data_IF_640231368819
#
_entry.id   IF_640231368819
#
_cell.length_a   1.000
_cell.length_b   1.000
_cell.length_c   1.000
_cell.angle_alpha   90.00
_cell.angle_beta   90.00
_cell.angle_gamma   90.00
#
_symmetry.space_group_name_H-M   'P 1'
#
loop_
_entity.id
_entity.type
_entity.pdbx_description
1 polymer ?
#
# COMPACT_ATOMS: atom_id res chain seq x y z
N UNK A 1 19.94 -15.44 -12.22
CA UNK A 1 19.28 -14.22 -11.59
C UNK A 1 20.12 -12.65 -11.40
N UNK A 2 19.98 -12.07 -12.38
CA UNK A 2 20.56 -10.37 -12.47
C UNK A 2 19.28 -9.77 -13.40
N UNK A 3 19.35 -9.06 -12.45
CA UNK A 3 18.14 -7.85 -13.63
C UNK A 3 17.52 -6.60 -12.17
N UNK A 4 17.92 -6.78 -10.97
CA UNK A 4 17.69 -5.73 -10.37
C UNK A 4 18.18 -4.76 -10.67
N UNK A 5 18.64 -4.22 -11.90
CA UNK A 5 19.16 -2.94 -12.52
C UNK A 5 18.12 -2.08 -13.05
N UNK A 6 16.73 -1.55 -12.99
CA UNK A 6 16.16 -0.92 -13.80
C UNK A 6 15.30 -1.69 -14.95
N UNK A 7 14.77 -2.65 -14.35
CA UNK A 7 14.26 -3.40 -15.53
C UNK A 7 13.18 -3.15 -15.53
N UNK A 8 12.33 -2.62 -17.11
CA UNK A 8 10.81 -2.03 -17.35
C UNK A 8 9.79 -2.78 -16.35
N UNK A 9 10.20 -3.92 -16.64
CA UNK A 9 9.07 -4.99 -16.07
C UNK A 9 8.78 -5.08 -14.40
N UNK A 10 9.58 -5.10 -13.72
CA UNK A 10 9.68 -4.92 -12.37
C UNK A 10 9.82 -3.65 -11.85
N UNK A 11 9.53 -2.88 -12.80
CA UNK A 11 8.43 -1.50 -12.12
C UNK A 11 7.37 -1.16 -12.17
N UNK A 12 6.62 -2.23 -13.40
CA UNK A 12 5.15 -2.29 -13.43
C UNK A 12 4.65 -3.03 -12.49
N UNK A 13 5.54 -4.16 -11.69
CA UNK A 13 5.53 -4.69 -10.55
C UNK A 13 5.44 -3.80 -9.01
N UNK A 14 6.13 -2.87 -9.06
CA UNK A 14 6.60 -1.74 -7.85
C UNK A 14 5.33 -0.67 -7.93
N UNK A 15 4.47 -0.41 -9.68
CA UNK A 15 3.99 0.83 -9.71
C UNK A 15 2.25 0.33 -8.98
N UNK A 16 2.18 -1.08 -9.45
CA UNK A 16 1.13 -1.61 -9.02
C UNK A 16 1.09 -1.39 -7.51
N UNK A 17 2.56 -2.04 -6.79
CA UNK A 17 2.39 -2.32 -5.24
C UNK A 17 2.36 -1.41 -4.57
N UNK A 18 3.32 0.02 -5.41
CA UNK A 18 3.57 1.39 -4.62
C UNK A 18 1.98 2.11 -4.38
N UNK A 19 0.97 1.77 -5.04
CA UNK A 19 -0.50 2.45 -4.41
C UNK A 19 -0.76 1.84 -2.74
N UNK A 20 -0.94 2.53 -2.33
CA UNK A 20 -1.00 2.50 -0.70
C UNK A 20 -1.60 1.39 -0.16
N UNK A 21 -2.85 1.30 -1.40
CA UNK A 21 -4.08 0.79 -0.69
C UNK A 21 -4.15 -0.92 -1.86
N UNK A 22 -3.34 -0.81 -2.50
CA UNK A 22 -3.48 -2.51 -4.06
C UNK A 22 -3.11 -3.17 -3.16
N UNK A 23 -2.16 -3.62 -2.10
CA UNK A 23 -1.64 -4.71 -1.58
C UNK A 23 -3.00 -5.02 -0.55
N UNK A 24 -3.39 -4.20 0.03
CA UNK A 24 -4.69 -4.80 0.95
C UNK A 24 -6.21 -5.09 0.36
N UNK A 25 -6.27 -4.54 -0.47
CA UNK A 25 -7.41 -5.24 -1.37
C UNK A 25 -7.35 -6.56 -1.74
N UNK A 26 -5.46 -6.32 -2.66
CA UNK A 26 -5.43 -7.52 -3.35
C UNK A 26 -5.75 -8.93 -2.34
N UNK A 27 -4.56 -8.49 -0.95
CA UNK A 27 -4.65 -9.43 -0.04
C UNK A 27 -6.30 -9.97 0.64
N UNK A 28 -7.29 -9.02 0.84
CA UNK A 28 -8.52 -8.77 1.68
C UNK A 28 -9.38 -10.31 0.09
N UNK A 29 -8.96 -10.03 -0.82
CA UNK A 29 -9.88 -10.68 -1.82
C UNK A 29 -9.19 -12.16 -1.90
N UNK A 30 -8.49 -12.37 -1.46
CA UNK A 30 -7.69 -14.17 -1.73
C UNK A 30 -8.16 -15.49 -1.02
N UNK A 31 -9.52 -14.71 -0.04
CA UNK A 31 -10.56 -15.96 0.50
C UNK A 31 -11.82 -15.94 -1.01
N UNK A 32 -11.86 -15.28 -1.67
CA UNK A 32 -12.71 -15.26 -2.76
C UNK A 32 -13.04 -14.05 -3.14
N UNK A 33 -14.39 -14.18 -4.16
CA UNK A 33 -14.95 -12.80 -4.48
C UNK A 33 -15.89 -12.26 -3.16
N UNK A 34 -15.78 -11.14 -2.97
CA UNK A 34 -16.43 -10.50 -2.24
C UNK A 34 -17.21 -9.07 -2.75
N UNK A 35 -18.69 -8.24 -2.35
CA UNK A 35 -19.14 -7.41 -1.99
C UNK A 35 -18.31 -6.04 -1.85
N UNK A 36 -18.45 -5.02 -2.21
CA UNK A 36 -17.14 -3.69 -2.24
C UNK A 36 -17.72 -3.16 -0.40
N UNK A 37 -18.85 -3.93 0.39
CA UNK A 37 -19.18 -3.13 1.87
C UNK A 37 -18.54 -4.41 2.57
N UNK A 38 -18.50 -5.74 1.97
CA UNK A 38 -17.97 -6.94 2.86
C UNK A 38 -16.44 -6.48 2.91
N UNK A 39 -15.84 -6.13 1.62
CA UNK A 39 -14.62 -6.14 1.56
C UNK A 39 -13.97 -4.70 2.28
N UNK A 40 -14.53 -3.49 2.44
CA UNK A 40 -14.34 -2.75 3.23
C UNK A 40 -14.42 -2.51 4.50
N UNK A 41 -15.85 -3.49 5.28
CA UNK A 41 -15.68 -4.34 6.63
C UNK A 41 -14.44 -4.54 6.89
N UNK A 42 -13.76 -5.76 6.06
CA UNK A 42 -12.31 -6.63 6.07
C UNK A 42 -11.57 -5.66 6.31
N UNK A 43 -11.63 -4.62 5.18
CA UNK A 43 -10.25 -3.67 5.53
C UNK A 43 -10.22 -2.72 6.60
N UNK A 44 -10.81 -2.13 6.89
CA UNK A 44 -10.94 -1.10 7.94
C UNK A 44 -9.97 -0.35 7.29
N UNK A 45 -10.31 1.38 7.93
CA UNK A 45 -9.61 2.76 7.82
C UNK A 45 -9.58 3.19 6.24
N UNK A 46 -10.22 2.65 5.57
CA UNK A 46 -10.56 2.47 3.95
C UNK A 46 -11.68 3.28 3.63
N UNK A 47 -11.87 4.61 3.34
CA UNK A 47 -12.91 5.48 2.63
C UNK A 47 -13.64 4.45 1.68
N UNK A 48 -15.01 4.62 1.28
CA UNK A 48 -15.79 4.24 0.33
C UNK A 48 -14.91 4.48 -1.18
N UNK A 49 -14.70 5.88 -1.15
CA UNK A 49 -14.22 6.88 -2.14
C UNK A 49 -12.99 5.73 -2.81
N UNK A 50 -11.86 5.58 -1.74
CA UNK A 50 -10.57 5.26 -2.31
C UNK A 50 -10.71 3.71 -2.27
N UNK A 51 -12.01 2.67 -1.94
CA UNK A 51 -11.82 1.61 -2.02
C UNK A 51 -12.28 1.61 -3.75
N UNK A 52 -13.69 2.35 -3.50
CA UNK A 52 -13.78 2.14 -5.23
C UNK A 52 -13.04 2.82 -6.39
N UNK A 53 -11.86 3.48 -6.16
CA UNK A 53 -11.02 3.65 -6.79
C UNK A 53 -9.63 2.99 -7.25
N UNK A 54 -9.53 2.31 -5.91
CA UNK A 54 -8.58 1.21 -5.79
C UNK A 54 -9.30 0.16 -6.55
N UNK A 55 -10.63 -0.57 -6.36
CA UNK A 55 -10.97 -1.65 -7.14
C UNK A 55 -11.31 -1.27 -8.83
N UNK A 56 -11.31 0.03 -9.01
CA UNK A 56 -11.22 0.39 -10.40
C UNK A 56 -9.76 0.34 -11.22
N UNK A 57 -8.61 0.75 -10.63
CA UNK A 57 -7.34 0.53 -10.92
C UNK A 57 -6.93 -0.64 -11.01
N UNK A 58 -7.31 -1.79 -9.70
CA UNK A 58 -7.40 -3.36 -10.02
C UNK A 58 -7.69 -3.85 -11.00
N UNK A 59 -8.97 -3.38 -11.48
CA UNK A 59 -9.75 -4.22 -12.84
C UNK A 59 -8.96 -3.58 -14.06
N UNK A 60 -8.73 -2.15 -14.15
CA UNK A 60 -7.78 -1.60 -15.49
C UNK A 60 -6.51 -2.80 -15.37
N UNK A 61 -5.90 -2.23 -14.35
CA UNK A 61 -4.40 -3.41 -14.75
C UNK A 61 -5.09 -5.12 -14.35
N UNK A 62 -5.94 -5.56 -14.92
CA UNK A 62 -6.23 -6.55 -15.14
C UNK A 62 -6.10 -7.63 -13.76
N UNK A 63 -5.82 -7.39 -12.81
CA UNK A 63 -5.58 -8.12 -10.93
C UNK A 63 -7.04 -8.32 -10.23
N UNK A 64 -8.09 -7.18 -11.06
CA UNK A 64 -9.35 -8.35 -10.26
C UNK A 64 -10.73 -7.56 -11.37
N UNK A 65 -11.25 -8.92 -10.90
CA UNK A 65 -13.19 -9.01 -12.28
C UNK A 65 -13.56 -8.23 -11.08
N UNK A 66 -14.50 -7.56 -12.22
CA UNK A 66 -15.76 -7.19 -11.55
C UNK A 66 -16.94 -7.92 -12.28
N UNK A 67 -17.66 -8.74 -11.10
CA UNK A 67 -19.17 -9.62 -11.51
C UNK A 67 -20.73 -9.12 -11.59
N UNK A 68 -21.29 -8.14 -12.41
CA UNK A 68 -22.97 -7.69 -11.71
C UNK A 68 -23.76 -8.99 -11.75
N UNK A 69 -24.72 -9.21 -10.77
CA UNK A 69 -25.39 -9.83 -10.94
C UNK A 69 -26.77 -9.54 -10.89
N UNK A 70 -27.98 -10.02 -12.13
CA UNK A 70 -28.84 -9.19 -12.18
C UNK A 70 -30.46 -10.07 -11.32
N UNK A 71 -29.99 -10.58 -10.13
CA UNK A 71 -31.05 -10.76 -9.00
C UNK A 71 -31.23 -9.81 -8.69
N UNK A 72 -32.55 -9.87 -7.75
CA UNK A 72 -33.13 -8.78 -6.77
C UNK A 72 -33.29 -9.08 -5.33
N UNK A 73 -32.22 -8.78 -4.47
CA UNK A 73 -31.47 -6.86 -4.95
C UNK A 73 -30.15 -7.32 -5.82
N UNK A 74 -29.88 -6.51 -6.94
CA UNK A 74 -28.49 -6.48 -8.24
C UNK A 74 -27.44 -6.20 -7.19
N UNK A 75 -26.39 -7.13 -7.10
CA UNK A 75 -25.55 -7.30 -6.52
C UNK A 75 -24.50 -6.84 -7.25
N UNK A 76 -23.20 -6.13 -6.38
CA UNK A 76 -21.55 -6.39 -7.42
C UNK A 76 -20.59 -7.88 -6.80
N UNK A 77 -20.23 -8.06 -7.32
CA UNK A 77 -19.12 -8.72 -6.71
C UNK A 77 -17.55 -8.58 -7.47
N UNK A 78 -16.29 -8.37 -6.26
CA UNK A 78 -14.96 -8.49 -7.18
C UNK A 78 -14.59 -9.26 -6.97
N UNK A 79 -13.66 -10.01 -7.46
CA UNK A 79 -12.76 -10.98 -7.28
C UNK A 79 -11.45 -11.08 -7.67
N UNK A 80 -10.13 -11.46 -7.41
CA UNK A 80 -9.15 -11.85 -8.46
C UNK A 80 -9.17 -12.73 -9.75
N UNK A 81 -8.43 -11.90 -10.35
CA UNK A 81 -8.07 -12.91 -11.66
C UNK A 81 -6.75 -13.65 -11.91
N UNK A 82 -6.83 -14.66 -12.54
CA UNK A 82 -5.92 -15.85 -12.19
C UNK A 82 -4.43 -14.84 -12.00
N UNK A 83 -4.24 -13.79 -13.14
CA UNK A 83 -2.96 -12.75 -12.74
C UNK A 83 -3.22 -12.60 -11.37
N UNK A 84 -4.03 -11.75 -10.54
CA UNK A 84 -4.18 -10.94 -9.56
C UNK A 84 -3.91 -12.23 -8.29
N UNK A 85 -4.29 -13.60 -9.06
CA UNK A 85 -3.88 -14.69 -7.57
C UNK A 85 -2.38 -14.61 -7.78
N UNK A 86 -1.31 -14.50 -8.71
CA UNK A 86 0.37 -14.59 -8.82
C UNK A 86 0.81 -13.61 -8.29
N UNK A 87 0.40 -12.31 -7.74
CA UNK A 87 0.72 -11.50 -7.03
C UNK A 87 0.84 -11.98 -5.24
N UNK A 88 0.30 -12.77 -5.01
CA UNK A 88 -0.67 -12.92 -3.87
C UNK A 88 0.89 -13.76 -3.03
N UNK A 89 1.97 -14.54 -3.86
CA UNK A 89 2.99 -15.01 -2.82
C UNK A 89 4.21 -13.56 -2.77
N UNK A 90 3.97 -12.90 -3.72
CA UNK A 90 4.92 -11.68 -3.18
C UNK A 90 3.99 -10.57 -2.29
N UNK A 91 3.19 -10.60 -1.83
CA UNK A 91 2.36 -9.97 -1.13
C UNK A 91 2.85 -10.77 0.27
N UNK A 92 2.75 -11.75 0.12
CA UNK A 92 2.75 -12.74 1.63
C UNK A 92 4.53 -12.46 2.13
N UNK A 93 5.54 -12.70 1.20
CA UNK A 93 6.81 -12.36 1.44
C UNK A 93 6.98 -10.65 2.01
N UNK A 94 6.45 -9.77 1.38
CA UNK A 94 6.55 -8.24 1.82
C UNK A 94 6.27 -8.07 3.13
N UNK A 95 4.92 -9.03 3.33
CA UNK A 95 4.24 -8.77 4.76
C UNK A 95 5.22 -9.37 5.58
N UNK A 96 5.52 -10.64 5.31
CA UNK A 96 6.77 -11.47 6.65
C UNK A 96 7.85 -10.47 6.77
N UNK A 97 8.34 -9.98 5.38
CA UNK A 97 9.47 -8.79 6.22
C UNK A 97 8.83 -7.86 6.54
N UNK A 98 7.82 -6.99 6.37
CA UNK A 98 7.50 -6.09 6.95
C UNK A 98 7.10 -6.40 8.77
N UNK A 99 6.65 -7.47 8.65
CA UNK A 99 5.84 -7.93 10.44
C UNK A 99 7.71 -7.91 11.12
N UNK A 100 8.54 -8.04 10.55
CA UNK A 100 9.98 -8.62 11.71
C UNK A 100 10.74 -7.05 11.23
N UNK A 101 10.67 -6.16 9.85
CA UNK A 101 11.35 -4.82 9.56
C UNK A 101 10.81 -3.70 10.01
N UNK A 102 9.38 -3.77 10.11
CA UNK A 102 8.47 -2.82 10.26
C UNK A 102 8.80 -1.33 11.15
N UNK A 103 8.64 -1.64 12.22
CA UNK A 103 8.84 -1.21 13.05
C UNK A 103 10.46 -0.47 13.08
N UNK A 104 11.34 -1.12 12.79
CA UNK A 104 12.78 -0.60 12.80
C UNK A 104 12.42 0.90 11.32
N UNK A 105 11.89 0.13 10.42
CA UNK A 105 11.97 1.28 9.33
C UNK A 105 10.93 2.84 9.66
N UNK A 106 9.56 2.29 10.64
CA UNK A 106 8.70 3.50 11.57
C UNK A 106 9.75 4.10 12.29
N UNK A 107 10.72 3.59 12.78
CA UNK A 107 12.23 4.29 14.27
C UNK A 107 12.88 5.38 13.31
N UNK A 108 13.19 5.11 12.53
CA UNK A 108 14.48 5.04 11.61
C UNK A 108 13.62 6.71 10.90
N UNK A 109 12.80 6.39 10.74
CA UNK A 109 11.76 7.67 9.89
C UNK A 109 11.68 9.34 10.59
N UNK A 110 10.95 8.47 12.02
CA UNK A 110 10.78 9.41 13.09
C UNK A 110 12.59 10.03 14.11
N UNK A 111 13.46 9.08 13.86
CA UNK A 111 14.50 9.58 13.81
C UNK A 111 15.26 11.31 13.40
N UNK A 112 15.18 11.03 11.60
CA UNK A 112 14.72 12.05 10.79
C UNK A 112 14.49 13.30 11.01
N UNK A 113 13.45 13.26 11.48
CA UNK A 113 12.54 14.38 11.58
C UNK A 113 13.01 15.25 13.36
N UNK A 114 13.66 14.39 14.11
CA UNK A 114 14.25 14.93 15.37
C UNK A 114 15.68 15.70 15.27
N UNK A 115 15.78 15.76 13.88
CA UNK A 115 18.05 16.28 14.05
C UNK A 115 17.84 17.55 13.29
N UNK A 116 16.06 18.25 12.57
CA UNK A 116 16.29 19.38 12.39
C UNK A 116 16.14 21.01 13.25
N UNK A 117 15.73 20.76 14.13
CA UNK A 117 15.22 21.70 15.13
C UNK A 117 16.74 21.55 16.40
N UNK A 118 17.85 22.03 16.10
CA UNK A 118 18.40 23.13 16.66
C UNK A 118 20.22 23.39 16.82
N UNK A 119 20.45 24.35 15.20
CA UNK A 119 21.60 24.66 15.35
C UNK A 119 21.91 26.33 14.48
N UNK A 120 21.00 27.66 15.42
CA UNK A 120 21.58 28.32 15.67
C UNK A 120 22.27 28.97 16.64
N UNK A 121 24.34 29.04 16.26
CA UNK A 121 24.87 29.02 16.91
C UNK A 121 24.86 30.89 17.43
N UNK A 122 24.21 30.74 18.85
CA UNK A 122 24.10 32.00 19.40
C UNK A 122 25.42 32.73 19.57
N UNK A 123 26.08 33.51 18.88
CA UNK A 123 27.57 34.43 19.19
C UNK A 123 26.65 34.98 20.64
N UNK A 124 27.96 34.63 21.36
CA UNK A 124 27.95 35.33 22.93
C UNK A 124 28.85 36.01 22.71
N UNK A 125 28.21 37.33 22.34
CA UNK A 125 29.45 38.74 22.40
C UNK A 125 29.95 39.19 24.02
N UNK A 126 31.11 38.94 23.91
CA UNK A 126 31.61 39.20 25.68
C UNK A 126 31.58 40.61 26.00
N UNK A 127 31.14 40.76 27.29
CA UNK A 127 30.61 42.24 27.51
C UNK A 127 32.54 43.04 27.49
N UNK A 128 33.48 43.68 27.59
CA UNK A 128 34.48 44.06 28.40
C UNK A 128 34.07 45.09 29.15
N UNK A 129 34.59 44.52 30.65
CA UNK A 129 34.27 45.59 31.42
C UNK A 129 35.50 46.50 31.75
N UNK A 130 34.87 47.72 32.11
CA UNK A 130 35.23 48.76 32.48
C UNK A 130 34.62 49.80 32.70
#
# INVERSE_FOLDING_TARGET
>A
MSGFIADCRARVAFDVLGHTWNGVVLWALRQGPCRPVELRARIGGISAKVLNETLRRLERDGLVTRRRFREAPPRVEYGLTPLGRTLLPALEAFGAWASVHGDAVAAAREGEEGDGADVTPRRRTPTPGS
#
